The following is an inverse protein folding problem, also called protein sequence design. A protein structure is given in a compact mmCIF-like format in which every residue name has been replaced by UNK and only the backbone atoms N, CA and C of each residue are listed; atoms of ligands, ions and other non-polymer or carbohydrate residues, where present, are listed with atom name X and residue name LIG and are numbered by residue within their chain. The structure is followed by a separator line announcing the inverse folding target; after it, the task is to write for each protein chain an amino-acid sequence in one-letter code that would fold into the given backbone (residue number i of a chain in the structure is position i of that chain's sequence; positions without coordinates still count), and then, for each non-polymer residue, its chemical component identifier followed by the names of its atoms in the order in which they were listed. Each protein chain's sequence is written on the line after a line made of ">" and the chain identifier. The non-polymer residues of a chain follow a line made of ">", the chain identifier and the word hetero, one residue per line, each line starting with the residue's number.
data_IF_310781921498
#
_entry.id   IF_310781921498
#
_cell.length_a   1.000
_cell.length_b   1.000
_cell.length_c   1.000
_cell.angle_alpha   90.00
_cell.angle_beta   90.00
_cell.angle_gamma   90.00
#
_symmetry.space_group_name_H-M   'P 1'
#
loop_
_entity.id
_entity.type
_entity.pdbx_description
1 polymer ?
#
# COMPACT_ATOMS: atom_id res chain seq x y z
N UNK A 1 12.17 -27.60 24.70
CA UNK A 1 11.12 -27.02 24.93
C UNK A 1 10.28 -26.79 23.88
N UNK A 2 9.54 -26.88 23.27
CA UNK A 2 9.45 -25.69 21.79
C UNK A 2 7.97 -25.16 22.26
N UNK A 3 8.35 -23.97 21.95
CA UNK A 3 7.37 -22.27 22.63
C UNK A 3 6.33 -23.07 21.79
N UNK A 4 5.01 -23.14 22.62
CA UNK A 4 4.00 -23.15 22.11
C UNK A 4 3.78 -21.98 21.17
N UNK A 5 3.28 -22.28 20.07
CA UNK A 5 2.62 -21.12 18.92
C UNK A 5 1.39 -20.99 19.44
N UNK A 6 0.72 -20.50 20.53
CA UNK A 6 -0.72 -19.92 20.20
C UNK A 6 -0.89 -19.74 19.34
N UNK A 7 -1.22 -20.16 18.22
CA UNK A 7 -2.01 -20.27 16.92
C UNK A 7 -3.86 -19.68 16.93
N UNK A 8 -4.05 -19.44 17.63
CA UNK A 8 -5.31 -18.89 18.49
C UNK A 8 -5.30 -17.29 17.36
N UNK A 9 -6.92 -17.38 16.89
CA UNK A 9 -7.07 -15.63 16.40
C UNK A 9 -7.26 -15.48 17.45
N UNK A 10 -6.24 -13.99 17.93
CA UNK A 10 -6.62 -13.18 18.80
C UNK A 10 -7.66 -11.75 18.55
N UNK A 11 -8.49 -11.51 18.46
CA UNK A 11 -9.49 -10.84 18.20
C UNK A 11 -9.19 -9.23 18.63
N UNK A 12 -8.56 -8.90 20.17
CA UNK A 12 -8.46 -7.54 20.20
C UNK A 12 -7.24 -6.93 19.97
N UNK A 13 -6.30 -7.67 19.18
CA UNK A 13 -4.78 -6.79 19.04
C UNK A 13 -4.84 -6.83 17.75
N UNK A 14 -5.75 -7.97 16.71
CA UNK A 14 -5.90 -7.91 15.81
C UNK A 14 -6.88 -6.92 15.14
N UNK A 15 -7.82 -6.23 15.64
CA UNK A 15 -8.60 -5.09 15.55
C UNK A 15 -7.63 -3.82 15.91
N UNK A 16 -6.94 -3.76 16.69
CA UNK A 16 -5.76 -2.59 17.20
C UNK A 16 -5.01 -2.28 16.13
N UNK A 17 -4.61 -3.34 15.54
CA UNK A 17 -3.46 -3.77 14.15
C UNK A 17 -4.40 -3.10 13.09
N UNK A 18 -5.36 -3.90 12.60
CA UNK A 18 -6.40 -2.54 11.61
C UNK A 18 -7.04 -1.56 11.77
N UNK A 19 -6.82 -1.55 12.85
CA UNK A 19 -7.48 -0.11 13.46
C UNK A 19 -6.46 1.06 12.84
N UNK A 20 -5.40 0.76 13.01
CA UNK A 20 -4.39 1.67 11.98
C UNK A 20 -4.20 1.72 10.61
N UNK A 21 -5.02 0.91 9.67
CA UNK A 21 -4.59 0.67 8.55
C UNK A 21 -6.34 1.57 8.49
N UNK A 22 -7.32 1.21 8.82
CA UNK A 22 -8.40 2.16 8.87
C UNK A 22 -8.69 3.74 8.97
N UNK A 23 -9.42 4.47 7.78
CA UNK A 23 -9.53 5.69 8.34
C UNK A 23 -10.54 5.99 9.85
N UNK A 24 -9.43 7.00 10.26
CA UNK A 24 -10.40 6.93 11.95
C UNK A 24 -10.89 7.95 11.89
N UNK A 25 -11.60 8.85 10.75
CA UNK A 25 -11.75 9.73 10.76
C UNK A 25 -13.67 9.75 10.27
N UNK A 26 -14.31 10.42 10.81
CA UNK A 26 -15.79 10.79 10.47
C UNK A 26 -16.21 10.96 9.09
N UNK A 27 -16.80 10.73 7.72
CA UNK A 27 -16.63 11.44 6.57
C UNK A 27 -17.14 12.96 7.25
N UNK A 28 -16.38 13.56 6.16
CA UNK A 28 -16.60 15.56 6.69
C UNK A 28 -17.09 15.93 5.35
N UNK A 29 -17.54 16.48 5.35
CA UNK A 29 -17.96 17.48 4.10
C UNK A 29 -16.95 17.79 3.68
N UNK A 30 -15.87 18.08 3.73
CA UNK A 30 -14.68 18.22 3.05
C UNK A 30 -13.54 17.59 3.14
N UNK A 31 -12.96 17.43 1.63
CA UNK A 31 -11.82 16.21 1.66
C UNK A 31 -10.70 16.33 2.37
N UNK A 32 -10.25 15.65 3.53
CA UNK A 32 -9.30 15.50 4.49
C UNK A 32 -8.31 13.82 3.65
N UNK A 33 -7.30 14.54 2.76
CA UNK A 33 -6.50 13.00 2.39
C UNK A 33 -5.82 12.69 3.75
N UNK A 34 -6.32 12.10 4.26
CA UNK A 34 -5.55 10.67 4.83
C UNK A 34 -4.37 10.57 3.82
N UNK A 35 -3.33 10.73 4.48
CA UNK A 35 -2.34 10.10 3.64
C UNK A 35 -2.13 8.91 3.47
N UNK A 36 -2.50 7.84 2.89
CA UNK A 36 -2.23 6.53 3.03
C UNK A 36 -0.37 5.64 3.42
N UNK A 37 -0.22 6.61 3.14
CA UNK A 37 1.03 6.81 3.72
C UNK A 37 1.44 6.89 5.18
N UNK A 38 0.87 6.80 5.92
CA UNK A 38 0.35 7.30 7.59
C UNK A 38 0.55 5.85 8.21
N UNK A 39 0.44 4.62 7.57
CA UNK A 39 0.62 3.66 7.96
C UNK A 39 1.70 3.19 7.80
N UNK A 40 2.83 3.61 7.42
CA UNK A 40 4.03 3.21 6.69
C UNK A 40 4.88 4.31 7.40
N UNK A 41 4.80 5.28 8.38
CA UNK A 41 5.67 6.46 8.85
C UNK A 41 6.58 6.13 9.29
N UNK A 42 6.53 4.82 10.44
CA UNK A 42 7.89 4.60 11.52
C UNK A 42 8.78 3.64 10.37
N UNK A 43 8.56 3.77 9.39
CA UNK A 43 9.49 3.25 7.83
C UNK A 43 10.84 4.30 7.46
N UNK A 44 11.97 3.65 7.19
CA UNK A 44 12.49 4.78 5.71
C UNK A 44 11.78 4.99 4.64
N UNK A 45 11.44 6.21 4.34
CA UNK A 45 11.20 6.57 3.22
C UNK A 45 10.97 5.37 2.14
N UNK A 46 11.89 4.81 1.46
CA UNK A 46 12.11 4.45 0.71
C UNK A 46 11.49 2.58 0.73
N UNK A 47 11.94 2.49 2.00
CA UNK A 47 11.05 1.32 2.79
C UNK A 47 10.10 1.24 2.98
N UNK A 48 9.05 2.47 3.50
CA UNK A 48 7.85 2.81 3.75
C UNK A 48 7.06 2.54 1.84
N UNK A 49 7.38 3.40 1.31
CA UNK A 49 7.12 3.48 -0.24
C UNK A 49 6.77 2.24 -0.65
N UNK A 50 8.04 1.23 -0.64
CA UNK A 50 8.05 0.13 -1.29
C UNK A 50 6.74 -1.03 -0.56
N UNK A 51 6.77 -0.72 1.02
CA UNK A 51 5.86 -1.81 1.61
C UNK A 51 4.28 -1.14 0.77
N UNK A 52 4.25 0.10 0.77
CA UNK A 52 2.94 0.62 0.43
C UNK A 52 2.79 -0.08 -1.29
N UNK A 53 3.87 0.48 -1.70
CA UNK A 53 3.45 -0.61 -3.15
C UNK A 53 3.01 -2.09 -3.58
N UNK A 54 3.95 -2.37 -2.45
CA UNK A 54 3.60 -4.25 -2.64
C UNK A 54 2.78 -4.68 -1.65
N UNK A 55 2.25 -4.10 -0.61
CA UNK A 55 0.89 -4.43 -0.11
C UNK A 55 -0.31 -4.03 -0.80
N UNK A 56 -0.37 -2.69 -1.19
CA UNK A 56 -1.54 -2.02 -1.32
C UNK A 56 -1.88 -1.40 -3.03
N UNK A 57 -0.86 -1.75 -3.93
CA UNK A 57 -0.39 -1.45 -4.95
C UNK A 57 -0.33 0.19 -5.73
N UNK A 58 0.51 0.70 -4.73
CA UNK A 58 0.03 2.37 -5.02
C UNK A 58 1.15 2.76 -5.45
N UNK A 59 1.04 3.50 -6.62
CA UNK A 59 1.94 4.01 -7.34
C UNK A 59 2.70 5.25 -6.94
N UNK A 60 3.47 5.16 -5.45
CA UNK A 60 4.78 6.02 -4.91
C UNK A 60 5.62 6.36 -5.57
N UNK A 61 6.29 5.95 -6.33
CA UNK A 61 7.67 6.49 -7.70
C UNK A 61 7.06 5.85 -8.54
N UNK A 62 8.13 6.56 -9.72
CA UNK A 62 8.17 6.35 -11.12
C UNK A 62 8.84 5.14 -11.25
N UNK A 63 8.35 3.84 -12.52
CA UNK A 63 8.82 2.63 -12.31
C UNK A 63 10.24 3.04 -13.13
N UNK A 64 11.02 1.96 -13.22
CA UNK A 64 12.68 2.23 -13.59
C UNK A 64 12.63 2.29 -15.28
N UNK A 65 11.51 1.76 -15.97
CA UNK A 65 11.16 2.21 -17.14
C UNK A 65 11.19 3.97 -17.38
N UNK A 66 10.29 4.16 -16.80
CA UNK A 66 9.73 5.80 -16.58
C UNK A 66 11.68 6.93 -15.90
N UNK A 67 12.23 5.97 -15.40
CA UNK A 67 13.35 6.76 -14.93
C UNK A 67 14.27 6.91 -16.25
N UNK A 68 14.33 5.83 -16.85
CA UNK A 68 15.03 5.27 -18.12
C UNK A 68 14.64 6.22 -19.12
N UNK A 69 13.33 6.07 -19.26
CA UNK A 69 13.03 7.12 -20.41
C UNK A 69 13.38 8.79 -20.06
N UNK A 70 13.57 9.26 -18.51
CA UNK A 70 13.70 10.65 -18.23
C UNK A 70 15.32 10.25 -18.70
N UNK A 71 16.27 9.47 -18.64
CA UNK A 71 17.26 9.31 -18.51
C UNK A 71 17.65 9.53 -20.22
N UNK A 72 16.96 9.08 -21.08
CA UNK A 72 17.21 8.85 -22.38
C UNK A 72 16.81 10.39 -23.05
N UNK A 73 15.71 11.21 -22.08
CA UNK A 73 15.61 12.60 -23.26
C UNK A 73 16.39 13.78 -22.34
N UNK A 74 17.58 13.12 -21.72
CA UNK A 74 18.33 13.70 -21.14
C UNK A 74 17.77 15.06 -20.05
N UNK A 75 16.54 14.72 -19.43
CA UNK A 75 16.03 15.31 -18.38
C UNK A 75 16.29 14.67 -16.81
N UNK A 76 16.90 13.50 -17.00
CA UNK A 76 18.22 13.38 -15.90
C UNK A 76 19.49 13.33 -16.58
N UNK A 77 20.10 14.11 -16.59
CA UNK A 77 21.45 14.45 -17.04
C UNK A 77 22.82 13.02 -16.56
N UNK A 78 23.49 12.84 -17.77
CA UNK A 78 24.61 11.70 -17.27
C UNK A 78 25.58 12.63 -16.18
N UNK A 79 26.09 13.26 -16.06
CA UNK A 79 27.00 13.97 -15.43
C UNK A 79 26.44 13.99 -13.88
N UNK A 80 25.19 14.24 -13.63
CA UNK A 80 24.63 14.38 -12.56
C UNK A 80 24.52 12.94 -11.90
N UNK A 81 23.92 11.81 -12.53
CA UNK A 81 24.13 10.44 -12.36
C UNK A 81 25.12 9.96 -12.07
N UNK A 82 26.11 9.91 -12.71
CA UNK A 82 27.74 9.55 -12.36
C UNK A 82 28.25 10.29 -11.14
N UNK A 83 27.93 11.98 -11.23
CA UNK A 83 28.14 12.13 -9.28
C UNK A 83 27.53 11.88 -8.41
N UNK A 84 26.13 11.28 -8.64
CA UNK A 84 25.49 10.90 -7.56
C UNK A 84 25.93 9.31 -7.14
N UNK A 85 26.23 8.76 -8.34
CA UNK A 85 26.81 7.34 -8.02
C UNK A 85 28.28 7.50 -7.49
N UNK A 86 28.95 8.11 -8.04
CA UNK A 86 30.73 8.59 -7.36
C UNK A 86 30.12 8.52 -5.66
N UNK A 87 29.61 9.53 -5.71
CA UNK A 87 29.29 9.91 -4.05
C UNK A 87 28.61 9.15 -2.78
N UNK A 88 28.21 7.99 -3.31
CA UNK A 88 26.99 6.87 -2.84
C UNK A 88 28.35 5.42 -2.48
N UNK A 89 28.53 5.11 -4.25
CA UNK A 89 29.52 4.40 -4.30
C UNK A 89 30.73 4.18 -4.72
N UNK A 90 31.54 4.92 -4.52
CA UNK A 90 32.84 5.58 -4.82
C UNK A 90 33.18 5.43 -6.66
N UNK A 91 34.04 6.24 -7.07
CA UNK A 91 34.26 6.40 -8.17
C UNK A 91 34.41 4.93 -9.25
N UNK A 92 34.79 4.07 -8.92
CA UNK A 92 35.40 3.01 -9.38
C UNK A 92 33.77 2.50 -9.81
N UNK A 93 33.13 2.67 -9.36
CA UNK A 93 31.61 2.22 -9.02
C UNK A 93 30.80 2.57 -10.46
N UNK A 94 31.46 3.32 -11.12
CA UNK A 94 30.37 4.00 -11.38
C UNK A 94 29.90 3.64 -13.18
N UNK A 95 30.76 3.25 -13.62
CA UNK A 95 30.18 2.03 -14.60
C UNK A 95 29.58 0.86 -14.58
N UNK A 96 29.91 0.57 -13.80
CA UNK A 96 28.70 -0.99 -12.66
C UNK A 96 26.98 -0.53 -12.78
N UNK A 97 27.10 0.57 -11.85
CA UNK A 97 26.17 1.51 -11.24
C UNK A 97 25.79 2.10 -12.96
N UNK A 98 26.23 2.62 -13.66
CA UNK A 98 25.37 3.27 -14.34
C UNK A 98 24.61 1.66 -15.21
N UNK A 99 25.32 0.87 -15.82
CA UNK A 99 24.81 -0.29 -16.43
C UNK A 99 23.94 -0.54 -15.80
N UNK A 100 23.67 -0.75 -14.34
CA UNK A 100 22.55 -1.60 -13.63
C UNK A 100 21.55 -0.49 -13.72
N UNK A 101 21.58 0.28 -13.83
CA UNK A 101 20.28 1.64 -14.00
C UNK A 101 20.02 2.05 -15.11
N UNK A 102 20.69 2.47 -16.21
CA UNK A 102 20.26 2.16 -17.41
C UNK A 102 20.04 1.47 -18.26
N UNK A 103 20.52 0.13 -18.38
CA UNK A 103 20.77 -0.90 -19.12
C UNK A 103 20.11 -2.20 -18.56
N UNK A 104 20.51 -2.75 -17.66
CA UNK A 104 19.99 -4.00 -17.12
C UNK A 104 18.61 -4.45 -17.03
N UNK A 105 18.61 -5.77 -17.80
CA UNK A 105 16.70 -5.61 -17.28
C UNK A 105 16.63 -6.66 -16.09
N UNK A 106 15.42 -6.07 -15.51
CA UNK A 106 15.16 -6.54 -14.32
C UNK A 106 13.72 -7.29 -15.04
N UNK A 107 13.46 -8.37 -14.72
CA UNK A 107 12.06 -8.97 -13.89
C UNK A 107 11.62 -8.28 -13.36
N UNK A 108 10.08 -7.87 -13.55
CA UNK A 108 8.83 -8.17 -13.03
C UNK A 108 8.97 -8.21 -11.65
N UNK A 109 8.90 -7.25 -10.56
CA UNK A 109 8.68 -7.24 -9.41
C UNK A 109 7.25 -7.92 -8.90
N UNK A 110 6.81 -8.80 -7.88
CA UNK A 110 5.41 -9.48 -7.38
C UNK A 110 4.66 -8.45 -7.70
N UNK A 111 3.68 -8.81 -8.52
CA UNK A 111 1.83 -7.83 -8.27
C UNK A 111 1.85 -7.48 -7.06
N UNK A 112 1.51 -6.37 -6.42
CA UNK A 112 0.76 -5.56 -5.26
C UNK A 112 -0.41 -6.85 -5.08
N UNK A 113 -0.29 -6.90 -3.14
CA UNK A 113 -0.90 -8.47 -3.07
C UNK A 113 -1.74 -7.95 -2.46
N UNK A 114 -2.53 -6.94 -2.70
CA UNK A 114 -3.98 -6.48 -2.38
C UNK A 114 -4.94 -7.21 -3.00
N UNK A 115 -6.05 -7.89 -2.80
CA UNK A 115 -6.67 -8.61 -3.59
C UNK A 115 -6.16 -10.00 -3.77
N UNK A 116 -5.15 -10.45 -3.57
CA UNK A 116 -4.27 -11.85 -4.16
C UNK A 116 -5.12 -12.89 -3.36
N UNK A 117 -5.09 -12.58 -1.89
CA UNK A 117 -5.80 -13.76 -1.39
C UNK A 117 -7.25 -13.51 -1.52
N UNK A 118 -8.05 -12.95 -1.38
CA UNK A 118 -9.52 -12.83 -2.15
C UNK A 118 -9.84 -13.74 -3.38
N UNK A 119 -9.21 -13.57 -4.26
CA UNK A 119 -8.72 -14.38 -5.57
C UNK A 119 -8.56 -15.69 -5.22
N UNK A 120 -7.49 -16.01 -4.92
CA UNK A 120 -7.28 -16.90 -4.85
C UNK A 120 -8.42 -18.04 -3.98
N UNK A 121 -8.97 -17.63 -3.34
CA UNK A 121 -10.12 -18.25 -2.23
C UNK A 121 -11.32 -18.24 -3.41
N UNK A 122 -11.92 -17.21 -4.30
CA UNK A 122 -12.98 -17.42 -5.19
C UNK A 122 -11.95 -18.70 -6.26
N UNK A 123 -10.76 -18.89 -6.42
CA UNK A 123 -10.09 -19.31 -7.37
C UNK A 123 -10.80 -21.01 -7.10
N UNK A 124 -10.28 -21.33 -5.64
CA UNK A 124 -9.63 -22.71 -5.51
C UNK A 124 -11.20 -23.26 -4.33
N UNK A 125 -11.94 -22.34 -4.00
CA UNK A 125 -12.50 -22.48 -3.05
C UNK A 125 -14.37 -22.27 -4.00
N UNK A 126 -14.53 -21.17 -4.67
CA UNK A 126 -15.73 -20.82 -5.02
C UNK A 126 -16.21 -19.89 -4.31
N UNK A 127 -15.70 -19.13 -3.00
CA UNK A 127 -16.01 -18.48 -2.44
C UNK A 127 -15.52 -16.83 -2.43
N UNK A 128 -16.32 -15.98 -2.70
CA UNK A 128 -16.27 -14.63 -2.69
C UNK A 128 -16.31 -13.99 -1.41
N UNK A 129 -15.14 -13.88 -1.06
CA UNK A 129 -15.14 -13.43 0.51
C UNK A 129 -16.31 -11.71 0.36
N UNK A 130 -15.88 -11.06 -1.19
CA UNK A 130 -16.10 -9.65 -1.08
C UNK A 130 -17.57 -9.57 -1.13
N UNK A 131 -18.04 -10.72 -1.75
CA UNK A 131 -19.91 -10.86 -1.80
C UNK A 131 -20.42 -11.15 -0.06
N UNK A 132 -19.37 -11.87 0.61
CA UNK A 132 -20.35 -12.21 2.25
C UNK A 132 -19.89 -11.58 2.72
N UNK A 133 -18.71 -10.60 2.78
CA UNK A 133 -18.64 -9.30 3.68
C UNK A 133 -19.12 -8.32 3.25
N UNK A 134 -19.22 -7.88 2.00
CA UNK A 134 -19.60 -6.30 1.71
C UNK A 134 -20.40 -6.01 2.33
N UNK A 135 -22.16 -6.26 2.39
CA UNK A 135 -23.48 -6.54 2.47
C UNK A 135 -23.29 -6.14 3.93
N UNK A 136 -22.82 -6.84 4.90
CA UNK A 136 -22.78 -6.76 6.18
C UNK A 136 -21.85 -5.73 5.98
N UNK A 137 -21.08 -5.45 6.20
CA UNK A 137 -19.50 -4.85 6.47
C UNK A 137 -20.35 -3.27 6.00
N UNK A 138 -20.69 -3.03 4.99
CA UNK A 138 -21.56 -1.69 4.26
C UNK A 138 -22.64 -1.20 5.35
N UNK A 139 -23.44 -2.12 5.38
CA UNK A 139 -24.73 -2.17 6.31
C UNK A 139 -24.40 -1.27 8.11
N UNK A 140 -23.44 -2.43 8.76
CA UNK A 140 -23.13 -1.71 9.70
C UNK A 140 -22.23 -0.38 9.61
N UNK A 141 -21.43 -0.10 8.76
CA UNK A 141 -20.27 0.63 8.36
C UNK A 141 -21.52 2.03 8.36
N UNK A 142 -22.33 2.02 7.27
CA UNK A 142 -23.40 2.91 7.24
C UNK A 142 -24.81 3.43 8.20
N UNK A 143 -24.56 2.53 9.07
CA UNK A 143 -25.54 2.46 10.65
C UNK A 143 -24.61 3.44 11.13
N UNK A 144 -23.27 3.35 11.89
CA UNK A 144 -22.18 4.21 12.53
C UNK A 144 -21.49 5.18 11.83
N UNK A 145 -21.42 5.62 10.42
CA UNK A 145 -20.73 6.12 9.97
C UNK A 145 -21.52 7.46 9.23
N UNK A 146 -23.10 6.92 9.48
CA UNK A 146 -23.77 8.31 9.19
C UNK A 146 -23.73 9.44 9.97
N UNK A 147 -23.75 10.31 8.74
CA UNK A 147 -23.38 12.01 9.19
C UNK A 147 -24.17 12.61 10.57
N UNK A 148 -24.89 11.65 11.30
CA UNK A 148 -26.21 11.99 11.82
C UNK A 148 -26.85 13.16 11.36
N UNK A 149 -27.12 13.28 10.00
CA UNK A 149 -28.00 13.55 9.01
C UNK A 149 -29.12 12.52 8.54
N UNK A 150 -29.58 11.81 9.16
CA UNK A 150 -30.56 10.96 8.72
C UNK A 150 -31.52 11.80 8.01
N UNK A 151 -32.01 11.50 7.03
CA UNK A 151 -32.97 12.40 5.72
C UNK A 151 -34.28 12.20 6.60
N UNK A 152 -34.29 11.26 7.51
CA UNK A 152 -35.35 10.16 7.95
C UNK A 152 -35.05 10.11 9.49
N UNK A 153 -36.47 10.66 10.18
CA UNK A 153 -36.20 10.07 11.30
C UNK A 153 -36.51 8.47 11.95
N UNK A 154 -35.31 7.84 12.56
CA UNK A 154 -35.45 6.65 12.53
C UNK A 154 -36.45 6.46 13.87
N UNK A 155 -37.08 5.55 13.45
CA UNK A 155 -38.09 5.12 14.19
C UNK A 155 -37.79 4.00 15.26
N UNK A 156 -37.82 4.35 16.97
CA UNK A 156 -37.59 3.35 18.35
C UNK A 156 -39.20 3.97 18.77
N UNK A 157 -39.68 2.66 18.30
CA UNK A 157 -41.05 2.78 19.39
C UNK A 157 -40.93 2.67 20.75
N UNK A 158 -41.80 3.28 21.46
CA UNK A 158 -41.94 3.62 23.08
C UNK A 158 -42.87 2.10 23.24
#
# INVERSE_FOLDING_TARGET
>A
MNPDFDSGFHEKPTLEKIKHYLPAQAPLKDFIHHNTLHAFQELKFFEGTRHASEILGYKVSLKLSEYRGLFRRGQIREDVLEHRIAQRYGQQAIQEWKERLVTKHYEKGPLPRIGSLRAHWKKIYQIDLDSLVHPTLFRILCSYLDQGIAIWNFPVWH
#
